data_IF_693271969386
#
_entry.id   IF_693271969386
#
_cell.length_a   1.000
_cell.length_b   1.000
_cell.length_c   1.000
_cell.angle_alpha   90.00
_cell.angle_beta   90.00
_cell.angle_gamma   90.00
#
_symmetry.space_group_name_H-M   'P 1'
#
loop_
_entity.id
_entity.type
_entity.pdbx_description
1 polymer ?
#
# COMPACT_ATOMS: atom_id res chain seq x y z
N UNK A 1 2.60 26.32 -9.26
CA UNK A 1 2.69 24.58 -9.05
C UNK A 1 3.86 25.14 -8.16
N UNK A 2 4.08 23.95 -6.91
CA UNK A 2 5.13 24.11 -6.05
C UNK A 2 6.49 23.49 -6.91
N UNK A 3 7.85 23.96 -6.26
CA UNK A 3 9.03 23.42 -7.15
C UNK A 3 8.96 21.85 -6.42
N UNK A 4 9.25 21.07 -6.94
CA UNK A 4 9.90 19.85 -6.76
C UNK A 4 11.34 19.60 -6.37
N UNK A 5 10.96 18.88 -5.02
CA UNK A 5 12.47 18.71 -4.33
C UNK A 5 13.41 17.14 -5.24
N UNK A 6 14.00 17.98 -6.12
CA UNK A 6 14.86 16.45 -6.89
C UNK A 6 15.97 15.73 -5.78
N UNK A 7 16.19 15.80 -4.80
CA UNK A 7 16.70 15.63 -3.58
C UNK A 7 16.08 14.71 -2.78
N UNK A 8 14.88 14.59 -3.05
CA UNK A 8 14.27 13.72 -2.17
C UNK A 8 14.67 12.18 -1.78
N UNK A 9 14.77 11.73 -2.79
CA UNK A 9 15.64 10.36 -2.48
C UNK A 9 16.48 10.21 -2.08
N UNK A 10 17.47 11.29 -2.40
CA UNK A 10 18.96 11.09 -1.90
C UNK A 10 18.89 11.24 -0.01
N UNK A 11 17.78 12.09 -0.01
CA UNK A 11 17.65 12.32 1.57
C UNK A 11 16.89 11.46 2.21
N UNK A 12 16.14 10.41 1.79
CA UNK A 12 15.53 9.43 2.65
C UNK A 12 16.44 8.41 2.31
N UNK A 13 17.06 8.33 1.59
CA UNK A 13 18.70 7.03 1.33
C UNK A 13 19.08 7.32 2.76
N UNK A 14 20.22 8.60 2.82
CA UNK A 14 20.85 9.40 3.62
C UNK A 14 20.18 8.92 5.68
N UNK A 15 18.98 9.26 5.06
CA UNK A 15 18.06 9.10 6.39
C UNK A 15 17.90 7.19 7.15
N UNK A 16 18.38 6.48 5.72
CA UNK A 16 18.00 4.90 6.57
C UNK A 16 16.49 4.56 5.91
N UNK A 17 16.16 5.49 5.14
CA UNK A 17 14.40 5.29 4.97
C UNK A 17 13.83 4.59 3.59
N UNK A 18 14.91 3.66 2.61
CA UNK A 18 14.58 2.92 1.83
C UNK A 18 15.21 1.69 2.43
N UNK A 19 14.29 0.93 1.97
CA UNK A 19 14.77 -0.73 2.32
C UNK A 19 15.05 -0.95 0.84
N UNK A 20 14.21 -0.62 -0.02
CA UNK A 20 14.02 -1.05 -1.64
C UNK A 20 13.33 -0.62 -2.51
N UNK A 21 13.33 -0.51 -3.58
CA UNK A 21 13.14 0.35 -4.86
C UNK A 21 13.15 -0.63 -5.94
N UNK A 22 11.71 0.09 -6.55
CA UNK A 22 11.82 -0.71 -8.17
C UNK A 22 13.04 0.50 -9.21
N UNK A 23 13.47 -0.36 -9.80
CA UNK A 23 14.42 0.59 -11.32
C UNK A 23 14.38 2.16 -10.49
N UNK A 24 16.09 2.22 -9.67
CA UNK A 24 16.37 3.33 -9.09
C UNK A 24 16.01 4.73 -9.39
N UNK A 25 17.07 4.32 -10.99
CA UNK A 25 17.21 5.35 -12.08
C UNK A 25 16.36 6.41 -12.48
N UNK A 26 14.86 5.08 -13.07
CA UNK A 26 13.87 5.43 -13.76
C UNK A 26 12.83 6.50 -12.74
N UNK A 27 12.82 5.76 -11.21
CA UNK A 27 12.20 6.29 -9.93
C UNK A 27 12.84 7.69 -9.90
N UNK A 28 13.93 7.68 -9.75
CA UNK A 28 14.53 9.39 -9.37
C UNK A 28 13.82 10.22 -10.76
N UNK A 29 14.53 9.95 -12.02
CA UNK A 29 13.97 10.74 -13.20
C UNK A 29 12.09 11.04 -12.73
N UNK A 30 11.25 10.06 -13.01
CA UNK A 30 9.98 9.94 -12.23
C UNK A 30 9.49 11.08 -11.11
N UNK A 31 10.34 11.20 -10.60
CA UNK A 31 10.49 12.09 -9.44
C UNK A 31 10.84 13.76 -9.62
N UNK A 32 11.10 13.76 -10.53
CA UNK A 32 11.45 15.34 -11.09
C UNK A 32 10.17 15.95 -11.74
N UNK A 33 9.12 15.26 -11.52
CA UNK A 33 7.87 15.97 -11.99
C UNK A 33 7.17 15.80 -10.87
N UNK A 34 5.85 17.04 -10.15
CA UNK A 34 4.92 16.76 -9.17
C UNK A 34 4.09 15.00 -9.85
N UNK A 35 4.19 14.00 -8.99
CA UNK A 35 3.53 12.76 -8.59
C UNK A 35 2.58 12.57 -7.81
N UNK A 36 1.29 11.94 -8.11
CA UNK A 36 0.62 10.98 -6.70
C UNK A 36 1.36 10.06 -6.32
N UNK A 37 1.39 9.65 -5.21
CA UNK A 37 1.72 8.50 -4.39
C UNK A 37 0.92 7.97 -3.37
N UNK A 38 1.08 6.90 -2.62
CA UNK A 38 -0.24 6.26 -1.64
C UNK A 38 0.86 5.69 -0.77
N UNK A 39 0.31 5.22 0.28
CA UNK A 39 0.48 4.28 1.24
C UNK A 39 -0.73 3.90 1.81
N UNK A 40 -1.25 2.57 1.82
CA UNK A 40 -2.06 1.85 2.55
C UNK A 40 -2.22 1.87 4.19
N UNK A 41 -3.10 1.67 4.86
CA UNK A 41 -3.37 1.36 6.12
C UNK A 41 -4.43 0.86 6.60
N UNK A 42 -4.28 -0.38 6.91
CA UNK A 42 -5.60 -1.35 7.07
C UNK A 42 -5.97 -1.05 8.83
N UNK A 43 -7.16 -0.61 8.67
CA UNK A 43 -8.24 -0.77 9.91
C UNK A 43 -8.08 -1.92 10.54
N UNK A 44 -6.68 -2.35 11.65
CA UNK A 44 -6.38 -3.49 12.13
C UNK A 44 -6.88 -3.16 13.60
N UNK A 45 -7.19 -1.94 14.22
CA UNK A 45 -7.62 -1.56 15.42
C UNK A 45 -8.35 -0.59 15.47
N UNK A 46 -8.85 0.64 16.03
CA UNK A 46 -9.35 1.81 16.04
C UNK A 46 -8.51 2.85 16.02
N UNK A 47 -7.32 2.64 16.24
CA UNK A 47 -5.99 3.67 16.01
C UNK A 47 -4.82 3.00 15.22
N UNK A 48 -4.12 4.04 14.36
CA UNK A 48 -3.30 3.70 14.02
C UNK A 48 -1.85 3.08 15.21
N UNK A 49 -0.55 1.90 14.83
CA UNK A 49 0.00 1.75 15.75
C UNK A 49 1.43 2.40 15.21
N UNK A 50 2.94 2.84 16.23
CA UNK A 50 3.67 3.35 15.89
C UNK A 50 4.28 2.86 14.64
N UNK A 51 4.25 1.71 14.08
CA UNK A 51 5.12 0.89 12.86
C UNK A 51 4.36 1.84 11.79
N UNK A 52 2.96 2.69 11.90
CA UNK A 52 2.31 3.82 11.10
C UNK A 52 2.59 4.58 10.63
N UNK A 53 3.64 5.03 11.59
CA UNK A 53 4.37 6.93 12.13
C UNK A 53 5.41 6.74 10.66
N UNK A 54 6.22 5.72 10.37
CA UNK A 54 7.80 6.02 9.63
C UNK A 54 6.66 6.06 8.06
N UNK A 55 6.23 5.69 7.90
CA UNK A 55 5.03 5.78 6.35
C UNK A 55 4.27 7.27 6.16
N UNK A 56 3.65 7.52 7.59
CA UNK A 56 3.08 8.76 6.86
C UNK A 56 3.92 10.13 7.42
N UNK A 57 4.90 10.06 7.91
CA UNK A 57 6.16 10.83 7.86
C UNK A 57 6.76 11.11 6.40
N UNK A 58 6.69 9.51 6.07
CA UNK A 58 7.55 9.67 4.62
C UNK A 58 6.48 10.25 3.66
N UNK A 59 5.16 9.71 3.66
CA UNK A 59 4.16 10.59 3.22
C UNK A 59 3.92 12.05 2.96
N UNK A 60 4.29 12.75 4.46
CA UNK A 60 4.70 14.40 4.82
C UNK A 60 5.81 15.08 3.87
N UNK A 61 6.54 14.23 3.85
CA UNK A 61 7.84 13.82 3.16
C UNK A 61 8.20 14.32 1.93
N UNK A 62 7.03 13.31 0.94
CA UNK A 62 7.16 13.46 -0.36
C UNK A 62 6.10 14.82 -0.58
N UNK A 63 5.07 15.09 0.40
CA UNK A 63 4.47 15.94 -0.04
C UNK A 63 5.08 17.81 0.09
N UNK A 64 6.05 17.59 0.78
CA UNK A 64 6.69 19.01 1.19
C UNK A 64 7.93 18.83 0.29
N UNK A 65 7.89 17.88 -0.38
CA UNK A 65 9.03 18.23 -1.76
C UNK A 65 7.83 18.49 -2.93
N UNK A 66 6.66 18.57 -2.85
CA UNK A 66 6.21 19.10 -4.17
C UNK A 66 5.14 17.76 -4.79
N UNK A 67 4.66 16.74 -4.28
CA UNK A 67 4.24 15.19 -4.74
C UNK A 67 2.77 15.30 -3.97
N UNK A 68 1.59 14.82 -4.64
CA UNK A 68 0.47 14.88 -4.14
C UNK A 68 0.62 13.08 -3.21
N UNK A 69 0.23 13.29 -1.97
CA UNK A 69 0.13 12.24 -1.18
C UNK A 69 -1.45 11.93 -1.08
N UNK A 70 -1.60 10.27 -0.98
CA UNK A 70 -3.01 9.84 -0.92
C UNK A 70 -2.87 8.88 0.31
N UNK A 71 -3.72 8.66 1.07
CA UNK A 71 -3.34 7.64 2.35
C UNK A 71 -4.61 6.88 1.76
N UNK A 72 -4.50 5.57 1.60
CA UNK A 72 -5.65 4.84 1.51
C UNK A 72 -5.65 4.05 2.40
N UNK A 73 -7.09 4.00 3.31
CA UNK A 73 -7.66 3.10 4.06
C UNK A 73 -8.41 2.17 4.03
N UNK A 74 -7.99 0.94 4.05
CA UNK A 74 -7.88 -0.57 3.69
C UNK A 74 -9.86 -0.86 4.24
N UNK A 75 -10.55 -0.21 3.81
CA UNK A 75 -12.34 -0.73 4.34
C UNK A 75 -12.60 -2.13 3.60
N UNK A 76 -11.76 -2.11 2.72
CA UNK A 76 -12.19 -3.40 1.88
C UNK A 76 -11.07 -4.31 2.60
N UNK A 77 -9.55 -4.42 2.11
CA UNK A 77 -8.66 -5.01 2.63
C UNK A 77 -8.66 -5.45 4.39
N UNK A 78 -9.74 -4.50 5.05
CA UNK A 78 -9.29 -5.06 6.61
C UNK A 78 -10.60 -5.60 6.74
N UNK A 79 -11.28 -5.80 5.95
CA UNK A 79 -12.24 -6.78 5.80
C UNK A 79 -11.68 -8.60 6.18
N UNK A 80 -10.87 -8.31 5.27
CA UNK A 80 -9.90 -9.77 4.92
C UNK A 80 -8.54 -10.14 5.92
N UNK A 81 -7.94 -9.06 6.19
CA UNK A 81 -6.75 -9.00 7.00
C UNK A 81 -5.18 -9.19 6.04
N UNK A 82 -4.46 -8.55 5.95
CA UNK A 82 -2.98 -8.59 5.42
C UNK A 82 -2.12 -9.86 6.42
N UNK A 83 -2.45 -11.63 5.40
CA UNK A 83 -1.11 -12.02 6.25
C UNK A 83 -0.02 -12.13 5.96
N UNK A 84 0.62 -10.84 5.58
CA UNK A 84 2.26 -10.40 5.40
C UNK A 84 3.04 -10.31 6.70
N UNK A 85 3.79 -11.61 7.12
CA UNK A 85 4.53 -12.00 8.54
C UNK A 85 3.49 -12.20 9.73
N UNK A 86 2.44 -12.32 9.52
CA UNK A 86 1.47 -12.83 10.67
C UNK A 86 1.52 -14.25 10.22
N UNK A 87 1.67 -15.03 12.14
CA UNK A 87 1.84 -16.47 12.52
C UNK A 87 0.17 -17.54 12.01
N UNK A 88 -1.07 -16.09 11.93
CA UNK A 88 -2.13 -16.70 12.60
C UNK A 88 -2.89 -15.96 11.66
N UNK A 89 -3.96 -16.30 10.93
CA UNK A 89 -5.46 -15.83 10.55
C UNK A 89 -5.82 -14.82 11.41
N UNK A 90 -6.37 -13.43 10.93
CA UNK A 90 -7.07 -12.58 11.45
C UNK A 90 -8.47 -13.02 11.90
N UNK A 91 -9.09 -12.72 12.84
CA UNK A 91 -10.32 -12.72 13.25
C UNK A 91 -11.01 -11.45 12.50
N UNK A 92 -12.08 -11.64 11.63
CA UNK A 92 -12.74 -11.44 10.49
C UNK A 92 -13.44 -10.11 11.77
N UNK A 93 -13.48 -9.23 10.78
CA UNK A 93 -14.37 -7.93 11.91
C UNK A 93 -15.27 -7.41 10.86
N UNK A 94 -16.72 -7.09 11.41
CA UNK A 94 -18.03 -6.91 10.93
C UNK A 94 -17.92 -5.31 10.00
N UNK A 95 -18.76 -5.18 9.00
CA UNK A 95 -18.36 -3.72 8.50
C UNK A 95 -18.59 -3.03 9.44
N UNK A 96 -19.35 -2.79 10.37
CA UNK A 96 -20.13 -1.93 10.73
C UNK A 96 -18.61 -1.28 11.90
N UNK A 97 -18.12 -2.51 12.43
CA UNK A 97 -16.54 -1.98 13.20
C UNK A 97 -15.36 -1.09 11.96
N UNK A 98 -15.20 -2.17 11.07
CA UNK A 98 -14.78 -1.79 9.94
C UNK A 98 -14.50 -0.27 9.63
N UNK A 99 -16.03 0.43 9.29
CA UNK A 99 -16.55 1.56 9.02
C UNK A 99 -15.90 2.96 10.45
N UNK A 100 -16.32 2.16 11.45
CA UNK A 100 -15.64 3.20 12.89
C UNK A 100 -14.33 3.88 12.83
N UNK A 101 -13.82 2.38 12.23
CA UNK A 101 -12.23 2.44 12.26
C UNK A 101 -11.50 3.24 11.16
N UNK A 102 -12.11 3.36 10.27
CA UNK A 102 -11.38 4.09 9.23
C UNK A 102 -12.11 5.16 9.12
N UNK A 103 -12.66 6.20 10.25
CA UNK A 103 -13.31 7.13 10.06
C UNK A 103 -12.17 7.90 11.06
N UNK A 104 -11.96 6.85 12.28
CA UNK A 104 -10.72 7.11 13.62
C UNK A 104 -9.11 7.62 12.56
N UNK A 105 -8.97 6.26 11.85
CA UNK A 105 -7.76 6.46 10.66
C UNK A 105 -7.66 7.65 9.90
N UNK A 106 -8.79 8.39 9.41
CA UNK A 106 -8.98 9.48 8.83
C UNK A 106 -8.64 10.63 9.45
N UNK A 107 -9.42 10.30 10.59
CA UNK A 107 -8.67 11.70 11.24
C UNK A 107 -7.30 11.66 11.89
N UNK A 108 -6.78 10.33 12.54
CA UNK A 108 -5.31 10.66 12.91
C UNK A 108 -4.29 10.69 11.68
N UNK A 109 -4.49 9.93 10.38
CA UNK A 109 -3.66 10.51 8.89
C UNK A 109 -3.24 11.97 8.96
N UNK A 110 -5.21 12.81 9.28
CA UNK A 110 -4.58 14.34 9.03
C UNK A 110 -4.21 14.87 9.70
N UNK A 111 -4.09 14.17 10.70
CA UNK A 111 -3.05 15.54 11.66
C UNK A 111 -1.72 15.19 11.01
N UNK A 112 -1.19 14.59 10.32
CA UNK A 112 0.30 14.07 9.64
C UNK A 112 0.51 15.00 8.42
N UNK A 113 -0.07 14.99 7.81
CA UNK A 113 -0.40 15.53 6.24
C UNK A 113 -1.58 16.42 5.62
N UNK A 114 -1.00 17.12 5.28
CA UNK A 114 -1.74 18.76 4.92
C UNK A 114 -2.70 18.58 3.64
N UNK A 115 -4.30 18.85 4.59
CA UNK A 115 -5.20 19.02 3.23
C UNK A 115 -5.22 20.82 3.21
N UNK A 116 -5.13 21.09 2.13
CA UNK A 116 -4.79 22.56 2.00
C UNK A 116 -5.60 22.74 0.36
N UNK A 117 -5.54 24.02 0.01
CA UNK A 117 -6.36 23.92 -1.24
C UNK A 117 -4.74 24.30 -2.20
N UNK A 118 -3.96 23.91 -1.43
CA UNK A 118 -2.45 23.82 -2.69
C UNK A 118 -2.45 22.46 -3.68
N UNK A 119 -1.89 23.00 -5.04
CA UNK A 119 -2.01 21.48 -5.67
C UNK A 119 -1.45 19.82 -5.40
N UNK A 120 -0.63 20.14 -4.49
CA UNK A 120 -0.46 19.09 -4.00
C UNK A 120 -0.83 18.73 -2.40
N UNK A 121 -2.40 19.14 -2.44
CA UNK A 121 -3.09 18.45 -1.31
C UNK A 121 -3.03 16.56 -0.61
N UNK A 122 -3.10 17.04 -0.05
CA UNK A 122 -3.42 15.47 0.28
C UNK A 122 -4.98 14.64 0.46
N UNK A 123 -4.93 13.61 0.26
CA UNK A 123 -6.61 12.93 0.16
C UNK A 123 -6.58 11.44 0.83
N UNK A 124 -7.37 11.36 1.32
CA UNK A 124 -7.41 10.15 2.30
C UNK A 124 -9.06 9.37 1.48
N UNK A 125 -8.39 8.07 0.59
CA UNK A 125 -9.39 7.37 -0.03
C UNK A 125 -9.65 5.75 0.71
N UNK A 126 -10.48 5.84 0.09
CA UNK A 126 -11.56 4.01 0.89
C UNK A 126 -11.28 3.17 -0.12
N UNK A 127 -10.61 2.36 -0.18
CA UNK A 127 -10.26 0.83 -1.07
C UNK A 127 -11.89 0.29 -1.10
N UNK A 128 -12.81 0.62 -0.07
CA UNK A 128 -14.31 -0.09 -0.35
C UNK A 128 -15.03 0.46 -1.28
N UNK A 129 -14.93 1.52 -1.48
CA UNK A 129 -15.40 2.55 -2.60
C UNK A 129 -15.42 2.07 -4.05
N UNK A 130 -14.34 1.70 -4.19
CA UNK A 130 -14.65 1.26 -5.65
C UNK A 130 -14.65 -0.56 -5.44
N UNK A 131 -14.14 -0.94 -4.29
CA UNK A 131 -14.47 -2.70 -4.37
C UNK A 131 -15.56 -3.18 -3.75
N UNK A 132 -16.58 -2.68 -3.18
CA UNK A 132 -18.05 -3.07 -3.23
C UNK A 132 -18.94 -3.35 -4.72
N UNK A 133 -17.98 -2.33 -5.91
CA UNK A 133 -19.09 -2.42 -6.59
C UNK A 133 -18.54 -3.04 -7.67
N UNK A 134 -17.96 -3.66 -7.73
CA UNK A 134 -17.29 -4.97 -8.60
C UNK A 134 -17.78 -6.93 -7.76
N UNK A 135 -18.30 -7.24 -9.03
CA UNK A 135 -19.26 -8.39 -9.12
C UNK A 135 -18.17 -9.86 -8.94
N UNK A 136 -18.13 -10.40 -8.47
CA UNK A 136 -16.99 -11.72 -8.58
C UNK A 136 -16.57 -12.49 -9.57
N UNK A 137 -17.28 -12.46 -10.89
CA UNK A 137 -17.42 -12.86 -12.08
C UNK A 137 -16.09 -11.77 -12.90
N UNK A 138 -16.69 -10.41 -12.57
CA UNK A 138 -15.98 -9.28 -13.06
C UNK A 138 -14.57 -9.36 -12.55
N UNK A 139 -14.35 -9.55 -11.08
CA UNK A 139 -13.05 -9.73 -10.64
C UNK A 139 -12.35 -10.96 -11.15
N UNK A 140 -12.55 -11.54 -10.72
CA UNK A 140 -11.75 -13.25 -11.11
C UNK A 140 -11.12 -13.32 -12.63
N UNK A 141 -12.30 -12.25 -13.52
CA UNK A 141 -12.11 -12.25 -15.76
C UNK A 141 -11.40 -11.37 -15.65
N UNK A 142 -11.26 -9.98 -14.97
CA UNK A 142 -10.46 -9.13 -15.25
C UNK A 142 -9.51 -8.80 -14.72
N UNK A 143 -9.36 -8.74 -13.04
CA UNK A 143 -8.47 -9.02 -12.35
C UNK A 143 -7.52 -10.52 -11.91
N UNK A 144 -8.44 -11.52 -11.60
CA UNK A 144 -7.88 -12.49 -11.59
C UNK A 144 -6.75 -12.99 -12.61
N UNK A 145 -7.32 -13.28 -13.38
CA UNK A 145 -6.74 -13.54 -15.04
C UNK A 145 -4.91 -13.54 -14.58
N UNK A 146 -4.61 -12.60 -14.40
CA UNK A 146 -3.07 -11.62 -14.69
C UNK A 146 -2.43 -12.59 -13.36
N UNK A 147 -2.89 -12.79 -12.36
CA UNK A 147 -2.29 -13.70 -11.20
C UNK A 147 -2.11 -15.10 -11.68
N UNK A 148 -0.75 -15.48 -11.54
CA UNK A 148 -0.40 -16.75 -11.77
C UNK A 148 -0.56 -17.79 -10.15
N UNK A 149 -1.43 -18.89 -9.83
CA UNK A 149 -1.64 -19.28 -8.44
C UNK A 149 0.18 -19.63 -8.26
N UNK A 150 1.00 -20.30 -9.39
CA UNK A 150 2.30 -20.94 -9.13
C UNK A 150 3.36 -20.00 -8.85
N UNK A 151 3.33 -18.68 -9.35
CA UNK A 151 3.88 -17.59 -9.03
C UNK A 151 3.53 -16.86 -7.62
N UNK A 152 1.89 -16.81 -7.21
CA UNK A 152 1.84 -16.96 -5.81
C UNK A 152 1.96 -17.24 -4.96
N UNK A 153 2.14 -18.87 -5.10
CA UNK A 153 2.87 -19.57 -3.82
C UNK A 153 4.46 -19.58 -3.75
N UNK A 154 4.68 -19.04 -4.21
CA UNK A 154 6.30 -18.79 -4.27
C UNK A 154 6.76 -17.19 -3.35
N UNK A 155 5.73 -16.71 -3.30
CA UNK A 155 5.73 -15.19 -2.31
C UNK A 155 5.92 -15.55 -0.96
N UNK A 156 6.69 -14.57 -0.60
CA UNK A 156 7.96 -15.45 0.81
C UNK A 156 6.64 -15.80 1.59
N UNK A 157 5.79 -14.34 1.75
CA UNK A 157 4.71 -14.51 3.05
C UNK A 157 3.81 -15.47 2.62
N UNK A 158 3.52 -16.16 1.75
CA UNK A 158 2.52 -17.29 1.31
C UNK A 158 3.77 -18.55 1.78
N UNK A 159 4.79 -18.40 1.30
CA UNK A 159 5.79 -19.79 0.99
C UNK A 159 6.05 -20.19 2.97
N UNK A 160 6.31 -19.18 3.18
CA UNK A 160 6.66 -19.21 4.99
C UNK A 160 5.44 -19.45 5.85
N UNK A 161 4.25 -19.56 5.64
CA UNK A 161 2.91 -19.67 5.87
C UNK A 161 2.61 -21.57 5.52
N UNK A 162 2.81 -21.46 4.14
CA UNK A 162 2.74 -22.98 3.42
C UNK A 162 3.77 -24.32 4.27
N UNK A 163 4.81 -23.79 5.01
CA UNK A 163 5.98 -24.66 5.49
C UNK A 163 6.05 -24.74 7.36
N UNK A 164 5.01 -23.96 7.62
CA UNK A 164 4.90 -24.09 8.71
C UNK A 164 3.87 -25.17 9.35
N UNK A 165 4.28 -25.78 10.23
CA UNK A 165 3.30 -26.79 10.86
C UNK A 165 2.11 -26.20 11.17
N UNK A 166 0.96 -26.20 11.03
CA UNK A 166 -0.44 -25.62 11.29
C UNK A 166 -1.53 -25.51 10.21
N UNK A 167 -2.88 -24.86 10.11
CA UNK A 167 -3.31 -24.84 9.35
C UNK A 167 -3.38 -24.25 7.99
N UNK A 168 -2.08 -23.79 7.47
CA UNK A 168 -2.11 -23.20 6.37
C UNK A 168 -2.06 -21.80 6.09
N UNK A 169 -2.62 -21.53 4.80
CA UNK A 169 -3.32 -20.30 4.14
C UNK A 169 -4.98 -20.73 4.01
N UNK A 170 -5.64 -19.84 4.61
CA UNK A 170 -7.18 -19.32 3.67
C UNK A 170 -6.91 -18.94 2.39
N UNK A 171 -7.88 -19.44 1.66
CA UNK A 171 -8.02 -18.98 0.31
C UNK A 171 -8.29 -16.90 0.65
N UNK A 172 -8.97 -16.56 1.11
CA UNK A 172 -9.28 -15.18 1.87
C UNK A 172 -8.13 -14.61 2.52
N UNK A 173 -7.04 -15.09 2.94
CA UNK A 173 -5.30 -14.65 2.96
C UNK A 173 -4.78 -15.06 1.65
N UNK A 174 -5.28 -15.79 0.68
CA UNK A 174 -4.31 -16.03 -0.04
C UNK A 174 -4.68 -15.20 -1.18
N UNK A 175 -5.67 -15.07 -1.32
CA UNK A 175 -6.61 -13.83 -2.10
C UNK A 175 -5.82 -12.32 -2.10
N UNK A 176 -5.49 -11.81 -0.69
CA UNK A 176 -5.29 -10.65 -0.32
C UNK A 176 -4.49 -10.02 -1.24
N UNK A 177 -3.12 -10.35 -1.46
CA UNK A 177 -2.24 -10.17 -2.89
C UNK A 177 -2.88 -9.41 -4.37
N UNK A 178 -3.89 -9.81 -4.57
CA UNK A 178 -4.81 -9.86 -5.94
C UNK A 178 -5.79 -8.06 -5.27
N UNK A 179 -6.49 -8.19 -4.18
CA UNK A 179 -6.87 -6.91 -3.51
C UNK A 179 -5.94 -6.09 -3.60
N UNK A 180 -5.50 -5.60 -2.79
CA UNK A 180 -3.89 -4.75 -2.90
C UNK A 180 -3.28 -4.63 -3.65
N UNK A 181 -3.31 -5.45 -4.98
CA UNK A 181 -2.51 -5.18 -6.57
C UNK A 181 -4.21 -4.65 -7.11
N UNK A 182 -5.28 -4.74 -6.87
CA UNK A 182 -6.44 -4.04 -7.77
C UNK A 182 -6.69 -2.62 -7.13
N UNK A 183 -6.37 -2.03 -5.96
CA UNK A 183 -6.11 -1.12 -5.46
C UNK A 183 -5.02 0.11 -6.03
N UNK A 184 -3.80 -0.60 -6.24
CA UNK A 184 -2.69 0.07 -6.67
C UNK A 184 -3.64 0.32 -8.45
N UNK A 185 -3.91 -0.56 -9.33
CA UNK A 185 -4.67 -0.56 -10.51
C UNK A 185 -5.81 0.66 -10.91
N UNK A 186 -6.35 0.77 -9.25
CA UNK A 186 -7.77 1.53 -9.12
C UNK A 186 -7.17 2.75 -9.19
N UNK A 187 -6.43 3.51 -8.44
CA UNK A 187 -5.71 4.79 -7.38
C UNK A 187 -5.09 5.09 -9.08
N UNK A 188 -4.29 4.00 -9.94
CA UNK A 188 -3.63 4.60 -11.08
C UNK A 188 -4.87 5.10 -12.75
N UNK A 189 -5.54 4.52 -12.19
CA UNK A 189 -6.85 4.96 -13.67
C UNK A 189 -7.16 6.05 -12.66
N UNK A 190 -7.88 6.39 -11.30
CA UNK A 190 -8.61 7.42 -10.77
C UNK A 190 -8.18 8.66 -10.94
N UNK A 191 -6.26 8.21 -10.15
CA UNK A 191 -5.89 9.49 -9.64
C UNK A 191 -4.56 9.82 -10.27
N UNK A 192 -4.23 8.99 -11.40
CA UNK A 192 -2.46 9.00 -11.75
C UNK A 192 -1.34 8.90 -10.89
N UNK A 193 -2.19 7.64 -9.90
CA UNK A 193 -1.49 7.32 -9.10
C UNK A 193 -0.38 6.23 -9.62
N UNK A 194 1.53 6.56 -9.44
CA UNK A 194 2.44 6.26 -9.96
C UNK A 194 3.26 5.08 -9.17
N UNK A 195 3.34 5.66 -7.54
CA UNK A 195 4.08 5.42 -6.64
C UNK A 195 3.35 4.68 -5.46
N UNK A 196 3.91 3.39 -4.93
CA UNK A 196 3.23 2.82 -4.01
C UNK A 196 4.72 2.67 -2.87
N UNK A 197 4.50 3.06 -1.88
CA UNK A 197 5.04 3.14 -0.65
C UNK A 197 4.75 2.38 0.87
N UNK A 198 5.12 1.15 1.56
CA UNK A 198 4.90 0.37 2.56
C UNK A 198 6.24 0.06 3.49
N UNK A 199 5.90 -0.36 4.23
CA UNK A 199 6.83 -1.37 4.98
C UNK A 199 7.69 -2.28 4.08
N UNK A 200 8.71 -2.85 4.39
CA UNK A 200 9.96 -3.86 3.80
C UNK A 200 8.84 -5.31 3.80
N UNK A 201 7.94 -5.58 4.48
CA UNK A 201 6.97 -6.90 4.35
C UNK A 201 5.97 -6.68 3.67
N UNK A 202 5.47 -5.26 2.71
CA UNK A 202 4.78 -5.06 2.04
C UNK A 202 5.31 -5.21 0.33
N UNK A 203 6.88 -5.62 -0.11
CA UNK A 203 7.06 -5.78 -0.78
C UNK A 203 6.68 -6.37 -1.78
N UNK A 204 6.29 -8.06 -1.32
CA UNK A 204 5.20 -8.82 -2.18
C UNK A 204 4.03 -8.21 -2.72
N UNK A 205 3.66 -7.35 -1.81
CA UNK A 205 2.18 -6.62 -2.84
C UNK A 205 2.50 -5.57 -3.59
N UNK A 206 2.87 -4.72 -3.21
CA UNK A 206 3.88 -3.50 -3.96
C UNK A 206 3.53 -4.09 -5.61
N UNK A 207 4.88 -4.78 -5.10
CA UNK A 207 5.26 -5.69 -6.93
C UNK A 207 4.54 -6.34 -7.65
N UNK A 208 3.30 -6.77 -7.10
CA UNK A 208 1.97 -7.43 -7.57
C UNK A 208 1.06 -6.61 -7.91
N UNK A 209 0.88 -5.30 -7.11
CA UNK A 209 -0.03 -4.07 -7.69
C UNK A 209 0.94 -2.98 -9.13
N UNK A 210 2.34 -3.23 -9.12
CA UNK A 210 2.65 -2.45 -10.15
C UNK A 210 2.73 -3.34 -11.56
N UNK A 211 3.01 -5.05 -11.30
CA UNK A 211 2.83 -6.23 -12.43
C UNK A 211 0.94 -5.67 -13.14
N UNK A 212 0.45 -5.75 -12.09
CA UNK A 212 -0.90 -5.67 -12.66
C UNK A 212 -1.14 -4.00 -13.55
N UNK A 213 -0.89 -3.31 -13.09
CA UNK A 213 -1.27 -1.97 -13.17
C UNK A 213 -0.92 -1.57 -14.42
N UNK A 214 0.80 -2.31 -14.91
CA UNK A 214 1.48 -2.73 -16.30
C UNK A 214 0.58 -3.67 -17.03
N UNK A 215 0.07 -4.60 -16.71
CA UNK A 215 -1.11 -5.43 -17.56
C UNK A 215 -2.22 -4.74 -18.43
N UNK A 216 -2.91 -4.28 -16.99
CA UNK A 216 -4.16 -3.69 -17.41
C UNK A 216 -4.11 -2.16 -18.03
N UNK A 217 -2.89 -1.46 -17.56
CA UNK A 217 -2.77 0.13 -18.12
C UNK A 217 -1.56 0.19 -19.09
N UNK A 218 -1.27 -0.58 -19.34
CA UNK A 218 0.24 -0.80 -20.07
C UNK A 218 1.20 0.71 -18.93
N UNK A 219 1.07 0.67 -18.48
CA UNK A 219 1.39 2.14 -17.68
C UNK A 219 3.19 1.45 -16.78
N UNK A 220 3.88 2.56 -16.55
CA UNK A 220 5.04 1.98 -15.63
C UNK A 220 4.75 2.96 -14.51
N UNK A 221 4.37 2.15 -13.13
CA UNK A 221 4.68 2.55 -11.72
C UNK A 221 5.54 1.84 -10.97
N UNK A 222 5.43 2.54 -9.81
CA UNK A 222 7.07 2.06 -9.04
C UNK A 222 6.46 1.45 -7.57
N UNK A 223 7.18 1.40 -6.88
CA UNK A 223 7.58 0.65 -5.67
C UNK A 223 9.06 1.19 -4.95
N UNK A 224 8.20 1.58 -3.92
CA UNK A 224 9.68 2.13 -2.36
C UNK A 224 9.19 1.62 -1.32
N UNK A 225 9.72 0.46 -0.28
CA UNK A 225 9.79 0.23 0.85
C UNK A 225 10.70 0.64 1.94
N UNK A 226 10.10 0.90 3.22
CA UNK A 226 10.83 1.49 4.05
C UNK A 226 11.42 0.03 5.08
N UNK A 227 12.60 0.65 5.67
CA UNK A 227 12.77 -0.74 7.00
C UNK A 227 11.08 -0.79 8.20
N UNK A 228 11.02 -1.64 8.84
CA UNK A 228 9.96 -1.96 9.75
C UNK A 228 10.99 -1.21 10.90
N UNK A 229 9.98 -0.60 11.88
CA UNK A 229 10.48 -0.34 13.47
C UNK A 229 10.25 -1.65 14.22
N UNK A 230 11.34 -1.86 14.17
CA UNK A 230 12.40 -3.10 15.33
C UNK A 230 12.12 -2.43 16.79
N UNK A 231 12.12 -3.64 17.56
CA UNK A 231 11.83 -3.04 19.25
C UNK A 231 13.82 -2.80 19.30
N UNK A 232 14.56 -2.56 20.39
CA UNK A 232 15.65 -2.56 20.50
C UNK A 232 16.29 -4.26 20.29
N UNK A 233 15.81 -5.14 20.53
CA UNK A 233 16.89 -6.65 20.33
C UNK A 233 16.84 -6.76 18.77
N UNK A 234 16.05 -6.02 17.83
CA UNK A 234 15.91 -6.40 16.36
C UNK A 234 14.59 -7.24 15.92
N UNK A 235 13.74 -7.32 17.46
CA UNK A 235 12.49 -8.54 16.83
C UNK A 235 11.28 -7.20 16.49
#
# INVERSE_FOLDING_TARGET
MTAVDTNLLADLQMRGLVNQMTSPEELTKHLQKPRVLYCGFDPTADSLHIGSLVPLLVLRRFQQAGHKPLALVGGATGMIGDPSFKAQERKLNTTDIISQWVDRLKAQVSAFIEFNDQGNSAEVVNNYDWTKNVDILTFLRDVGKHFSVSAMIQKESVKQRLERDGEGISFTEFAYIILQSFDFSELYKQYNCSLQIGGSDQWGNITGGIDLTRRQHRAQVFGLTLPLVTKSDGT
#
